data_IF_301537483132
#
_entry.id   IF_301537483132
#
_cell.length_a   1.000
_cell.length_b   1.000
_cell.length_c   1.000
_cell.angle_alpha   90.00
_cell.angle_beta   90.00
_cell.angle_gamma   90.00
#
_symmetry.space_group_name_H-M   'P 1'
#
loop_
_entity.id
_entity.type
_entity.pdbx_description
1 polymer ?
#
# COMPACT_ATOMS: atom_id res chain seq x y z
N UNK A 1 -23.48 -30.88 -18.47
CA UNK A 1 -23.63 -29.11 -18.20
C UNK A 1 -23.33 -28.75 -19.37
N UNK A 2 -23.87 -27.46 -19.67
CA UNK A 2 -24.09 -27.26 -21.15
C UNK A 2 -23.09 -26.17 -21.81
N UNK A 3 -22.31 -26.00 -22.45
CA UNK A 3 -21.20 -25.00 -22.67
C UNK A 3 -21.92 -23.59 -22.92
N UNK A 4 -23.01 -23.27 -23.16
CA UNK A 4 -23.89 -22.11 -23.31
C UNK A 4 -24.21 -21.57 -22.01
N UNK A 5 -24.51 -21.98 -20.76
CA UNK A 5 -23.76 -21.89 -19.01
C UNK A 5 -23.06 -21.37 -18.96
N UNK A 6 -21.83 -22.65 -19.09
CA UNK A 6 -20.74 -22.16 -18.86
C UNK A 6 -19.92 -20.63 -19.38
N UNK A 7 -20.31 -20.21 -20.65
CA UNK A 7 -19.97 -18.97 -21.36
C UNK A 7 -21.00 -17.99 -20.61
N UNK A 8 -22.06 -18.27 -20.38
CA UNK A 8 -23.01 -16.83 -19.57
C UNK A 8 -22.11 -16.77 -18.03
N UNK A 9 -21.69 -17.89 -16.90
CA UNK A 9 -21.13 -18.07 -15.63
C UNK A 9 -19.80 -17.10 -16.16
N UNK A 10 -18.67 -17.09 -17.08
CA UNK A 10 -17.74 -17.03 -17.30
C UNK A 10 -17.86 -14.95 -17.70
N UNK A 11 -18.70 -15.20 -18.42
CA UNK A 11 -19.28 -13.65 -18.29
C UNK A 11 -19.16 -12.45 -17.35
N UNK A 12 -20.19 -13.27 -16.34
CA UNK A 12 -20.84 -12.57 -15.19
C UNK A 12 -19.86 -12.33 -14.72
N UNK A 13 -18.45 -13.34 -14.30
CA UNK A 13 -17.69 -13.14 -13.70
C UNK A 13 -16.39 -12.13 -14.04
N UNK A 14 -16.15 -12.50 -15.47
CA UNK A 14 -15.17 -11.20 -15.85
C UNK A 14 -15.99 -9.81 -15.83
N UNK A 15 -17.35 -9.50 -16.04
CA UNK A 15 -17.66 -8.75 -15.34
C UNK A 15 -17.45 -7.84 -14.10
N UNK A 16 -17.70 -9.02 -13.02
CA UNK A 16 -17.93 -8.51 -11.66
C UNK A 16 -16.42 -8.36 -11.42
N UNK A 17 -15.29 -8.86 -11.63
CA UNK A 17 -14.08 -8.56 -11.37
C UNK A 17 -13.23 -7.63 -12.21
N UNK A 18 -13.59 -7.30 -13.70
CA UNK A 18 -13.72 -5.72 -14.25
C UNK A 18 -14.00 -4.85 -13.01
N UNK A 19 -15.13 -4.85 -12.67
CA UNK A 19 -15.52 -3.61 -11.52
C UNK A 19 -14.90 -3.93 -10.31
N UNK A 20 -14.80 -5.11 -9.50
CA UNK A 20 -14.24 -4.83 -8.24
C UNK A 20 -12.71 -4.62 -8.64
N UNK A 21 -12.38 -4.52 -9.49
CA UNK A 21 -10.29 -3.46 -9.96
C UNK A 21 -11.27 -2.10 -10.28
N UNK A 22 -11.97 -1.82 -10.74
CA UNK A 22 -11.77 -0.71 -10.95
C UNK A 22 -12.54 0.22 -9.79
N UNK A 23 -12.98 -0.28 -8.95
CA UNK A 23 -13.21 0.15 -7.52
C UNK A 23 -11.79 0.26 -6.65
N UNK A 24 -10.95 -0.77 -6.72
CA UNK A 24 -9.90 -0.74 -5.83
C UNK A 24 -9.08 0.73 -6.67
N UNK A 25 -9.04 0.17 -7.98
CA UNK A 25 -8.33 1.76 -8.82
C UNK A 25 -8.83 3.01 -8.08
N UNK A 26 -9.99 3.15 -8.18
CA UNK A 26 -10.74 4.61 -7.96
C UNK A 26 -10.33 4.45 -6.40
N UNK A 27 -10.59 4.03 -5.36
CA UNK A 27 -10.41 3.97 -3.83
C UNK A 27 -8.81 4.41 -3.75
N UNK A 28 -7.87 3.46 -4.11
CA UNK A 28 -6.53 3.60 -4.56
C UNK A 28 -5.91 5.33 -4.60
N UNK A 29 -6.21 5.49 -5.63
CA UNK A 29 -6.17 6.95 -6.13
C UNK A 29 -6.38 8.10 -5.22
N UNK A 30 -7.60 7.55 -4.31
CA UNK A 30 -7.87 8.50 -3.46
C UNK A 30 -7.65 8.34 -2.00
N UNK A 31 -6.90 7.31 -1.64
CA UNK A 31 -5.74 6.90 -0.28
C UNK A 31 -6.81 6.12 0.40
N UNK A 32 -8.20 5.48 0.22
CA UNK A 32 -8.28 4.26 0.35
C UNK A 32 -8.16 2.89 0.74
N UNK A 33 -7.92 2.23 1.79
CA UNK A 33 -7.62 0.88 1.53
C UNK A 33 -8.48 -0.08 0.91
N UNK A 34 -8.38 -1.70 0.53
CA UNK A 34 -8.86 -2.28 -0.14
C UNK A 34 -9.92 -2.74 -0.06
N UNK A 35 -10.55 -2.51 1.51
CA UNK A 35 -11.53 -2.76 2.66
C UNK A 35 -12.64 -1.83 2.42
N UNK A 36 -12.39 -0.34 2.18
CA UNK A 36 -12.57 0.80 2.06
C UNK A 36 -13.15 0.79 0.79
N UNK A 37 -12.12 0.66 -0.09
CA UNK A 37 -12.71 0.51 -1.76
C UNK A 37 -13.72 -0.34 -2.06
N UNK A 38 -13.58 -1.82 -1.65
CA UNK A 38 -15.43 -2.12 -1.76
C UNK A 38 -16.71 -1.80 -1.02
N UNK A 39 -16.15 -0.42 -0.48
CA UNK A 39 -17.62 0.06 -0.29
C UNK A 39 -17.91 1.32 -1.29
N UNK A 40 -17.15 1.19 -2.45
CA UNK A 40 -17.59 2.41 -3.26
C UNK A 40 -18.93 1.91 -3.90
N UNK A 41 -19.94 2.52 -3.98
CA UNK A 41 -20.84 3.15 -4.87
C UNK A 41 -20.16 3.42 -6.71
N UNK A 42 -21.07 2.71 -7.52
CA UNK A 42 -20.72 3.25 -8.99
C UNK A 42 -20.24 2.22 -10.19
N UNK A 43 -20.89 2.41 -11.21
CA UNK A 43 -20.76 1.69 -12.28
C UNK A 43 -19.87 2.11 -13.40
N UNK A 44 -19.52 3.23 -13.47
CA UNK A 44 -18.94 3.77 -14.44
C UNK A 44 -17.07 4.82 -13.43
N UNK A 45 -16.28 4.53 -13.99
CA UNK A 45 -15.22 5.44 -13.45
C UNK A 45 -14.98 6.70 -12.98
N UNK A 46 -16.01 7.77 -13.80
CA UNK A 46 -16.34 8.80 -13.03
C UNK A 46 -17.40 8.77 -11.96
N UNK A 47 -18.23 8.24 -11.91
CA UNK A 47 -18.92 8.00 -10.24
C UNK A 47 -17.74 7.52 -9.86
N UNK A 48 -17.17 6.18 -9.41
CA UNK A 48 -16.47 5.74 -8.71
C UNK A 48 -15.41 6.63 -8.02
N UNK A 49 -14.59 7.48 -8.83
CA UNK A 49 -14.02 8.17 -8.78
C UNK A 49 -14.48 9.86 -7.53
N UNK A 50 -15.77 9.67 -8.17
CA UNK A 50 -16.24 11.33 -7.22
C UNK A 50 -16.50 10.36 -6.01
N UNK A 51 -17.47 9.57 -5.65
CA UNK A 51 -17.85 8.55 -4.81
C UNK A 51 -16.67 8.05 -3.88
N UNK A 52 -14.92 7.62 -4.47
CA UNK A 52 -13.88 7.63 -3.45
C UNK A 52 -13.47 9.28 -2.77
N UNK A 53 -13.59 10.18 -3.73
CA UNK A 53 -13.22 11.11 -3.12
C UNK A 53 -14.10 11.08 -1.48
N UNK A 54 -15.97 11.00 -2.03
CA UNK A 54 -16.53 11.28 -0.77
C UNK A 54 -16.34 10.58 -0.02
N UNK A 55 -16.24 9.66 -0.01
CA UNK A 55 -15.62 8.50 0.88
C UNK A 55 -14.61 8.78 2.16
N UNK A 56 -13.25 9.58 0.69
CA UNK A 56 -11.82 9.23 1.65
C UNK A 56 -12.08 11.02 2.35
N UNK A 57 -12.95 12.03 1.87
CA UNK A 57 -13.06 12.96 2.43
C UNK A 57 -13.89 12.77 4.00
N UNK A 58 -14.98 11.96 3.81
CA UNK A 58 -15.56 11.54 5.17
C UNK A 58 -14.99 10.84 6.29
N UNK A 59 -13.99 10.52 5.63
CA UNK A 59 -12.91 9.33 6.54
C UNK A 59 -11.95 9.95 7.67
N UNK A 60 -12.09 11.59 6.69
CA UNK A 60 -10.73 12.51 7.12
C UNK A 60 -9.76 11.58 6.42
N UNK A 61 -9.40 10.63 5.19
CA UNK A 61 -8.03 10.44 4.83
C UNK A 61 -7.94 12.16 3.75
N UNK A 62 -6.96 12.71 4.12
CA UNK A 62 -6.59 13.69 3.46
C UNK A 62 -6.08 12.62 2.11
N UNK A 63 -5.89 12.92 0.85
CA UNK A 63 -4.90 12.21 0.21
C UNK A 63 -3.60 13.06 0.48
N UNK A 64 -2.65 12.34 1.08
CA UNK A 64 -1.33 13.26 1.59
C UNK A 64 -0.91 12.64 0.08
N UNK A 65 -0.60 13.99 -0.25
CA UNK A 65 0.29 14.60 -1.23
C UNK A 65 1.10 13.32 -2.53
N UNK A 66 0.13 13.06 -3.32
CA UNK A 66 1.10 12.15 -4.36
C UNK A 66 2.72 12.48 -3.82
N UNK A 67 3.41 11.68 -3.63
CA UNK A 67 4.56 12.00 -3.69
C UNK A 67 5.84 12.83 -4.95
N UNK A 68 5.08 13.83 -4.93
CA UNK A 68 6.35 14.94 -5.59
C UNK A 68 6.98 15.03 -4.52
N UNK A 69 8.37 14.13 -5.31
CA UNK A 69 9.88 13.84 -4.38
C UNK A 69 9.87 15.39 -3.03
N UNK A 70 9.88 14.71 -2.49
CA UNK A 70 10.79 15.85 -1.38
C UNK A 70 10.37 15.55 0.37
N UNK A 71 10.18 13.70 0.37
CA UNK A 71 10.72 13.22 1.93
C UNK A 71 12.43 13.09 1.98
N UNK A 72 13.04 13.79 2.62
CA UNK A 72 13.93 13.75 2.75
C UNK A 72 14.55 12.85 4.19
N UNK A 73 13.69 11.41 4.04
CA UNK A 73 14.43 10.91 5.11
C UNK A 73 14.85 9.32 4.40
N UNK A 74 15.55 9.19 2.94
CA UNK A 74 16.48 8.81 2.83
C UNK A 74 17.61 9.80 2.24
N UNK A 75 18.71 10.08 2.74
CA UNK A 75 19.27 11.24 1.80
C UNK A 75 19.57 10.31 0.15
N UNK A 76 19.22 11.89 -0.65
CA UNK A 76 19.04 11.66 -1.52
C UNK A 76 21.11 12.36 -1.44
N UNK A 77 21.60 10.96 -1.93
CA UNK A 77 22.86 11.13 -2.36
C UNK A 77 23.36 9.88 -2.98
N UNK A 78 24.17 9.24 -3.86
CA UNK A 78 25.43 9.72 -4.06
C UNK A 78 26.03 9.21 -2.49
N UNK A 79 25.59 8.54 -1.82
CA UNK A 79 26.34 7.77 -0.57
C UNK A 79 26.37 6.84 -0.32
N UNK A 80 27.40 6.09 -0.84
CA UNK A 80 27.20 4.78 -0.41
C UNK A 80 27.11 4.01 0.72
N UNK A 81 26.80 2.73 1.06
CA UNK A 81 26.69 1.82 2.39
C UNK A 81 27.23 2.62 3.16
N UNK A 82 28.75 2.59 3.38
CA UNK A 82 29.32 3.63 4.20
C UNK A 82 29.44 4.54 5.18
N UNK A 83 27.96 5.64 4.23
CA UNK A 83 27.65 6.53 4.95
C UNK A 83 26.06 6.27 5.47
N UNK A 84 25.76 5.36 5.71
CA UNK A 84 24.53 4.95 6.33
C UNK A 84 25.19 4.26 7.64
N UNK A 85 26.16 3.61 7.16
CA UNK A 85 26.94 2.65 8.68
C UNK A 85 27.60 3.69 9.39
N UNK A 86 28.59 5.14 9.19
CA UNK A 86 29.12 6.17 10.01
C UNK A 86 28.08 6.41 10.89
N UNK A 87 26.68 6.94 10.36
CA UNK A 87 25.10 7.56 10.80
C UNK A 87 24.74 6.21 11.80
N UNK A 88 24.65 4.82 11.88
CA UNK A 88 24.48 4.48 12.61
C UNK A 88 25.57 3.96 14.04
N UNK A 89 26.63 4.28 13.43
CA UNK A 89 27.26 3.99 14.89
C UNK A 89 27.75 5.40 15.42
N UNK A 90 27.42 6.21 15.02
CA UNK A 90 26.83 7.88 15.51
C UNK A 90 25.89 7.96 16.41
N UNK A 91 25.04 7.37 16.11
CA UNK A 91 23.67 6.88 16.73
C UNK A 91 23.63 6.00 17.89
N UNK A 92 24.97 5.02 17.91
CA UNK A 92 24.55 3.48 18.96
C UNK A 92 26.21 3.80 18.74
N UNK A 93 26.77 4.84 19.68
CA UNK A 93 28.35 4.90 19.99
C UNK A 93 28.42 3.74 20.66
N UNK A 94 28.07 3.23 21.68
CA UNK A 94 28.19 1.64 22.54
C UNK A 94 27.25 0.43 21.80
N UNK A 95 27.84 -0.71 21.35
CA UNK A 95 27.19 -1.56 20.72
C UNK A 95 26.14 -2.10 22.31
N UNK A 96 25.10 -1.82 21.82
CA UNK A 96 23.86 -2.55 23.04
C UNK A 96 24.00 -3.64 23.22
N UNK A 97 24.85 -4.46 23.75
CA UNK A 97 24.45 -5.45 24.31
C UNK A 97 23.31 -5.88 24.58
N UNK A 98 22.25 -6.42 24.25
CA UNK A 98 20.77 -7.30 23.77
C UNK A 98 21.49 -8.10 24.89
N UNK A 99 21.23 -7.85 26.43
CA UNK A 99 21.12 -9.09 27.25
C UNK A 99 19.67 -9.40 27.45
N UNK A 100 19.24 -10.12 26.79
CA UNK A 100 17.43 -10.91 26.61
C UNK A 100 17.81 -12.02 26.64
N UNK A 101 17.17 -12.55 27.70
CA UNK A 101 17.24 -13.86 28.27
C UNK A 101 18.07 -14.88 27.61
N UNK A 102 19.14 -15.28 27.84
CA UNK A 102 19.47 -16.86 27.61
C UNK A 102 19.25 -17.60 26.91
N UNK A 103 20.38 -16.94 25.65
CA UNK A 103 20.64 -18.73 24.62
C UNK A 103 22.38 -17.79 24.05
N UNK A 104 23.39 -18.62 24.92
CA UNK A 104 24.46 -18.66 24.28
C UNK A 104 24.52 -19.35 22.66
N UNK A 105 25.07 -18.66 21.44
CA UNK A 105 25.25 -19.49 20.41
C UNK A 105 27.07 -19.21 21.03
N UNK A 106 27.48 -20.51 21.33
CA UNK A 106 29.08 -20.05 20.93
C UNK A 106 29.45 -20.61 19.29
N UNK A 107 30.01 -19.72 18.65
CA UNK A 107 31.05 -20.05 17.45
C UNK A 107 32.18 -20.45 18.05
N UNK A 108 32.86 -21.69 17.72
CA UNK A 108 34.17 -22.43 17.49
C UNK A 108 34.06 -21.71 16.02
#
# INVERSE_FOLDING_TARGET
MDFETELASTRVELNATRQELARLRAGLSAGLTPEQSARLQGSTPEELTADARTLAAELGVSTARQPSGSGADVGSAHGSLSAGEQRYQAKNPEGQRFMHGGYTLERG
#
